data_IF_965134102997
#
_entry.id   IF_965134102997
#
_cell.length_a   1.000
_cell.length_b   1.000
_cell.length_c   1.000
_cell.angle_alpha   90.00
_cell.angle_beta   90.00
_cell.angle_gamma   90.00
#
_symmetry.space_group_name_H-M   'P 1'
#
loop_
_entity.id
_entity.type
_entity.pdbx_description
1 polymer ?
#
# COMPACT_ATOMS: atom_id res chain seq x y z
N UNK A 1 25.08 -2.11 -22.43
CA UNK A 1 24.48 -2.68 -22.61
C UNK A 1 24.21 -4.35 -22.75
N UNK A 2 25.44 -5.02 -21.88
CA UNK A 2 25.06 -6.21 -21.28
C UNK A 2 23.87 -6.42 -19.92
N UNK A 3 24.08 -5.03 -19.12
CA UNK A 3 23.05 -5.27 -18.19
C UNK A 3 22.02 -5.18 -18.26
N UNK A 4 21.24 -4.72 -19.32
CA UNK A 4 19.87 -4.48 -20.09
C UNK A 4 19.74 -5.71 -20.73
N UNK A 5 19.99 -6.58 -21.18
CA UNK A 5 19.96 -7.59 -21.60
C UNK A 5 19.05 -8.72 -20.43
N UNK A 6 20.13 -9.01 -18.79
CA UNK A 6 19.23 -9.47 -17.91
C UNK A 6 18.43 -9.05 -17.61
N UNK A 7 17.67 -7.94 -17.72
CA UNK A 7 17.00 -7.39 -17.53
C UNK A 7 15.62 -7.74 -18.36
N UNK A 8 15.44 -8.54 -19.58
CA UNK A 8 14.77 -8.48 -20.17
C UNK A 8 14.53 -9.94 -20.74
N UNK A 9 15.72 -10.76 -20.23
CA UNK A 9 15.42 -12.33 -20.56
C UNK A 9 15.12 -13.10 -19.26
N UNK A 10 14.83 -12.47 -18.32
CA UNK A 10 14.32 -12.73 -16.92
C UNK A 10 13.39 -12.16 -16.12
N UNK A 11 12.24 -11.59 -16.28
CA UNK A 11 10.98 -11.08 -15.71
C UNK A 11 10.98 -11.33 -14.09
N UNK A 12 10.98 -12.89 -13.84
CA UNK A 12 10.08 -13.35 -12.88
C UNK A 12 11.53 -13.88 -11.81
N UNK A 13 12.46 -13.36 -11.31
CA UNK A 13 13.50 -14.11 -11.02
C UNK A 13 13.26 -13.74 -9.41
N UNK A 14 13.32 -15.34 -8.57
CA UNK A 14 13.22 -14.60 -7.08
C UNK A 14 14.82 -13.95 -6.61
N UNK A 15 14.86 -13.34 -5.30
CA UNK A 15 15.88 -13.01 -4.79
C UNK A 15 17.19 -13.69 -5.19
N UNK A 16 17.20 -14.90 -4.71
CA UNK A 16 18.22 -15.87 -4.78
C UNK A 16 18.61 -16.26 -6.29
N UNK A 17 17.42 -16.45 -6.92
CA UNK A 17 17.95 -16.74 -8.13
C UNK A 17 18.53 -15.49 -9.28
N UNK A 18 17.99 -14.20 -8.78
CA UNK A 18 18.63 -12.84 -8.90
C UNK A 18 20.14 -12.91 -8.34
N UNK A 19 20.39 -13.45 -7.49
CA UNK A 19 21.91 -13.09 -6.63
C UNK A 19 22.94 -14.09 -7.46
N UNK A 20 22.41 -15.42 -7.40
CA UNK A 20 22.76 -16.55 -8.55
C UNK A 20 23.39 -15.92 -9.92
N UNK A 21 22.22 -15.95 -10.91
CA UNK A 21 22.77 -15.50 -11.94
C UNK A 21 24.02 -14.14 -12.13
N UNK A 22 23.28 -13.28 -11.30
CA UNK A 22 24.18 -11.61 -11.07
C UNK A 22 25.48 -12.72 -10.79
N UNK A 23 25.93 -13.08 -9.45
CA UNK A 23 27.02 -13.79 -9.34
C UNK A 23 27.79 -14.66 -10.43
N UNK A 24 26.60 -15.77 -11.03
CA UNK A 24 27.35 -15.77 -12.70
C UNK A 24 27.98 -15.37 -13.38
N UNK A 25 26.94 -14.33 -13.91
CA UNK A 25 27.79 -13.18 -14.83
C UNK A 25 28.86 -12.53 -14.47
N UNK A 26 28.76 -12.23 -13.62
CA UNK A 26 29.75 -11.49 -13.23
C UNK A 26 31.37 -12.28 -12.68
N UNK A 27 31.28 -13.61 -12.77
CA UNK A 27 32.82 -14.60 -12.43
C UNK A 27 32.97 -15.02 -14.25
N UNK A 28 31.60 -15.07 -14.99
CA UNK A 28 32.01 -15.29 -16.27
C UNK A 28 33.00 -14.02 -16.89
N UNK A 29 32.05 -12.92 -16.84
CA UNK A 29 32.85 -11.82 -17.00
C UNK A 29 34.62 -11.40 -16.45
N UNK A 30 34.52 -12.08 -15.19
CA UNK A 30 35.80 -11.49 -14.86
C UNK A 30 36.60 -13.01 -15.05
N UNK A 31 36.11 -14.14 -15.60
CA UNK A 31 37.19 -15.44 -15.70
C UNK A 31 36.85 -15.90 -17.36
N UNK A 32 36.39 -15.10 -17.85
CA UNK A 32 36.46 -14.85 -19.46
C UNK A 32 37.92 -14.36 -20.09
N UNK A 33 37.63 -15.23 -21.19
CA UNK A 33 39.25 -14.39 -21.77
C UNK A 33 40.07 -13.37 -22.46
N UNK A 34 38.95 -12.30 -21.49
CA UNK A 34 38.97 -10.58 -21.25
C UNK A 34 40.09 -10.42 -20.36
N UNK A 35 40.06 -11.08 -19.29
CA UNK A 35 40.48 -11.02 -18.11
C UNK A 35 42.07 -11.40 -18.54
N UNK A 36 42.61 -12.84 -18.72
CA UNK A 36 43.90 -13.18 -18.92
C UNK A 36 44.62 -11.70 -19.66
N UNK A 37 43.96 -11.83 -20.86
CA UNK A 37 44.34 -10.62 -22.03
C UNK A 37 44.56 -9.24 -21.59
N UNK A 38 43.84 -8.78 -20.91
CA UNK A 38 44.09 -7.35 -20.48
C UNK A 38 44.95 -7.44 -19.39
N UNK A 39 45.01 -8.34 -18.05
CA UNK A 39 45.93 -8.23 -17.31
C UNK A 39 47.50 -8.82 -17.72
N UNK A 40 47.88 -9.59 -18.83
CA UNK A 40 48.49 -9.93 -19.19
C UNK A 40 49.44 -8.53 -20.27
N UNK A 41 48.71 -7.95 -20.79
CA UNK A 41 48.34 -6.96 -22.17
C UNK A 41 48.86 -5.38 -21.40
N UNK A 42 47.98 -5.33 -20.18
CA UNK A 42 48.06 -3.77 -19.81
C UNK A 42 48.52 -3.80 -18.19
N UNK A 43 48.72 -5.09 -17.75
CA UNK A 43 49.47 -5.56 -16.40
C UNK A 43 48.64 -4.69 -14.92
N UNK A 44 48.94 -4.14 -14.16
CA UNK A 44 48.13 -3.64 -13.22
C UNK A 44 46.71 -2.89 -13.39
N UNK A 45 46.89 -2.24 -14.41
CA UNK A 45 45.57 -1.27 -14.69
C UNK A 45 44.85 -1.79 -15.35
N UNK A 46 45.15 -3.51 -16.40
CA UNK A 46 44.29 -4.16 -16.73
C UNK A 46 43.57 -4.98 -15.47
N UNK A 47 44.39 -5.07 -14.19
CA UNK A 47 43.92 -5.87 -13.40
C UNK A 47 42.66 -5.16 -12.53
N UNK A 48 42.78 -4.08 -12.29
CA UNK A 48 41.82 -3.00 -11.71
C UNK A 48 40.56 -2.61 -12.83
N UNK A 49 40.88 -2.63 -14.03
CA UNK A 49 39.91 -2.70 -15.20
C UNK A 49 38.72 -3.71 -14.50
N UNK A 50 39.39 -4.77 -14.95
CA UNK A 50 38.80 -5.96 -14.10
C UNK A 50 38.24 -6.14 -13.20
N UNK A 51 38.29 -5.81 -12.13
CA UNK A 51 38.02 -5.92 -10.82
C UNK A 51 36.42 -4.77 -11.00
N UNK A 52 36.90 -3.63 -11.45
CA UNK A 52 35.77 -2.50 -11.99
C UNK A 52 34.77 -3.14 -12.32
N UNK A 53 35.06 -4.38 -13.67
CA UNK A 53 33.47 -4.45 -14.42
C UNK A 53 33.11 -5.49 -13.33
N UNK A 54 33.85 -6.29 -12.80
CA UNK A 54 33.29 -7.49 -11.61
C UNK A 54 32.26 -6.91 -10.93
N UNK A 55 32.55 -5.81 -10.17
CA UNK A 55 31.73 -4.99 -8.82
C UNK A 55 30.51 -4.36 -10.01
N UNK A 56 30.96 -3.55 -10.91
CA UNK A 56 29.95 -3.16 -11.99
C UNK A 56 28.62 -4.02 -11.92
N UNK A 57 28.89 -5.27 -12.70
CA UNK A 57 27.85 -6.33 -12.41
C UNK A 57 27.52 -6.42 -11.28
N UNK A 58 27.65 -6.63 -10.29
CA UNK A 58 27.14 -6.17 -8.83
C UNK A 58 26.23 -5.83 -8.28
N UNK A 59 27.01 -4.27 -8.60
CA UNK A 59 25.93 -3.37 -8.28
C UNK A 59 24.68 -3.03 -9.51
N UNK A 60 25.16 -3.66 -10.63
CA UNK A 60 23.81 -3.81 -11.68
C UNK A 60 22.27 -4.60 -10.76
N UNK A 61 22.88 -5.87 -10.65
CA UNK A 61 21.98 -6.68 -9.68
C UNK A 61 21.23 -6.22 -9.07
N UNK A 62 22.23 -5.48 -7.83
CA UNK A 62 21.68 -5.27 -6.82
C UNK A 62 20.78 -3.78 -7.34
N UNK A 63 20.93 -3.04 -8.33
CA UNK A 63 19.99 -1.71 -8.64
C UNK A 63 18.99 -2.50 -9.79
N UNK A 64 19.37 -3.46 -10.36
CA UNK A 64 18.16 -4.41 -10.85
C UNK A 64 17.17 -4.53 -9.58
N UNK A 65 17.65 -5.32 -8.91
CA UNK A 65 16.94 -6.06 -7.58
C UNK A 65 15.78 -4.21 -7.28
N UNK A 66 16.65 -3.04 -6.62
CA UNK A 66 15.74 -2.04 -6.02
C UNK A 66 15.02 -1.22 -6.96
N UNK A 67 15.45 -1.26 -8.40
CA UNK A 67 14.14 -0.68 -9.21
C UNK A 67 13.17 -1.73 -9.73
N UNK A 68 13.42 -3.26 -10.18
CA UNK A 68 12.59 -3.60 -10.53
C UNK A 68 11.89 -4.84 -9.49
N UNK A 69 12.08 -5.11 -8.86
CA UNK A 69 11.75 -6.49 -7.77
C UNK A 69 11.39 -5.55 -6.87
N UNK A 70 12.01 -4.86 -5.85
CA UNK A 70 11.28 -3.50 -4.89
C UNK A 70 10.63 -2.56 -5.19
N UNK A 71 10.93 -1.93 -6.73
CA UNK A 71 10.02 -1.14 -7.48
C UNK A 71 8.73 -1.82 -7.95
N UNK A 72 8.33 -2.50 -7.28
CA UNK A 72 6.94 -3.16 -7.83
C UNK A 72 6.54 -3.69 -8.91
N UNK A 73 7.20 -4.00 -10.39
CA UNK A 73 7.58 -4.54 -11.52
C UNK A 73 7.68 -5.62 -11.34
N UNK A 74 7.68 -7.03 -10.46
CA UNK A 74 7.17 -8.04 -10.55
C UNK A 74 5.58 -8.71 -10.32
N UNK A 75 5.29 -7.52 -8.97
CA UNK A 75 4.06 -7.31 -8.95
C UNK A 75 2.71 -6.68 -10.17
N UNK A 76 3.39 -5.99 -11.09
CA UNK A 76 2.66 -5.21 -12.01
C UNK A 76 2.65 -6.28 -12.99
N UNK A 77 3.47 -7.03 -13.57
CA UNK A 77 3.79 -8.13 -14.53
C UNK A 77 2.78 -9.18 -14.02
N UNK A 78 2.34 -9.29 -12.93
CA UNK A 78 1.77 -10.42 -12.41
C UNK A 78 0.63 -9.89 -11.89
N UNK A 79 -0.20 -9.03 -12.23
CA UNK A 79 -1.34 -8.57 -11.47
C UNK A 79 -2.17 -9.17 -11.94
N UNK A 80 -2.59 -9.58 -13.18
CA UNK A 80 -3.91 -10.17 -13.63
C UNK A 80 -3.85 -11.33 -13.42
N UNK A 81 -3.36 -11.91 -12.45
CA UNK A 81 -3.22 -13.32 -11.32
C UNK A 81 -3.83 -13.05 -10.51
N UNK A 82 -3.55 -11.83 -9.57
CA UNK A 82 -3.84 -11.54 -8.45
C UNK A 82 -5.62 -11.81 -8.70
N UNK A 83 -6.12 -12.60 -7.23
CA UNK A 83 -7.36 -12.75 -7.06
C UNK A 83 -8.30 -12.18 -5.69
N UNK A 84 -7.09 -12.56 -4.77
CA UNK A 84 -7.79 -11.97 -3.34
C UNK A 84 -6.61 -10.90 -3.12
N UNK A 85 -7.26 -9.27 -2.43
CA UNK A 85 -6.53 -8.27 -1.96
C UNK A 85 -7.09 -7.60 -0.66
N UNK A 86 -6.46 -7.59 0.50
CA UNK A 86 -6.75 -7.30 1.62
C UNK A 86 -6.28 -5.80 1.73
N UNK A 87 -6.98 -5.06 1.82
CA UNK A 87 -6.62 -3.43 2.65
C UNK A 87 -6.54 -3.26 3.75
N UNK A 88 -5.51 -2.62 4.31
CA UNK A 88 -5.16 -2.24 5.66
C UNK A 88 -5.64 -0.68 6.07
N UNK A 89 -6.47 -0.12 6.49
CA UNK A 89 -6.62 1.06 6.85
C UNK A 89 -7.27 1.04 8.26
N UNK A 90 -6.61 1.24 9.48
CA UNK A 90 -7.11 0.94 10.64
C UNK A 90 -6.60 2.63 11.59
N UNK A 91 -7.43 3.52 11.15
CA UNK A 91 -7.66 4.87 11.14
C UNK A 91 -9.07 5.54 11.80
N UNK A 92 -8.76 6.60 11.61
CA UNK A 92 -10.15 7.41 12.29
C UNK A 92 -10.85 7.67 10.54
N UNK A 93 -12.65 8.17 11.07
CA UNK A 93 -13.43 8.15 9.93
C UNK A 93 -12.24 8.58 8.49
N UNK A 94 -12.06 9.77 8.56
CA UNK A 94 -11.54 11.02 7.88
C UNK A 94 -10.77 10.18 6.71
N UNK A 95 -9.74 9.61 7.57
CA UNK A 95 -8.59 8.11 6.58
C UNK A 95 -9.23 7.25 5.99
N UNK A 96 -10.48 6.80 6.53
CA UNK A 96 -11.03 5.19 6.01
C UNK A 96 -11.85 6.18 4.42
N UNK A 97 -12.54 7.16 4.70
CA UNK A 97 -12.96 8.34 4.25
C UNK A 97 -12.28 8.56 2.86
N UNK A 98 -10.77 8.93 2.56
CA UNK A 98 -9.93 9.11 1.97
C UNK A 98 -9.45 7.86 1.24
N UNK A 99 -9.53 6.75 1.92
CA UNK A 99 -8.83 5.90 1.15
C UNK A 99 -10.01 4.76 0.07
N UNK A 100 -11.41 5.25 -0.11
CA UNK A 100 -12.48 4.85 -0.31
C UNK A 100 -12.29 4.59 -1.89
N UNK A 101 -11.36 6.22 -2.70
CA UNK A 101 -10.63 5.82 -3.79
C UNK A 101 -9.84 4.70 -4.52
N UNK A 102 -8.97 3.89 -3.44
CA UNK A 102 -8.43 3.09 -3.67
C UNK A 102 -9.18 1.77 -4.22
N UNK A 103 -10.49 1.43 -3.62
CA UNK A 103 -11.24 0.45 -3.45
C UNK A 103 -11.69 0.33 -4.90
N UNK A 104 -12.47 1.95 -5.33
CA UNK A 104 -12.86 1.57 -6.35
C UNK A 104 -12.42 1.61 -7.28
N UNK A 105 -10.88 1.95 -7.59
CA UNK A 105 -10.15 2.02 -8.88
C UNK A 105 -9.33 0.45 -8.85
N UNK A 106 -9.12 -0.52 -7.67
CA UNK A 106 -8.81 -1.90 -7.80
C UNK A 106 -9.86 -2.46 -8.39
N UNK A 107 -11.49 -2.09 -7.99
CA UNK A 107 -12.40 -2.77 -8.46
C UNK A 107 -12.74 -2.70 -10.18
N UNK A 108 -12.50 -1.21 -10.44
CA UNK A 108 -12.52 -0.67 -11.61
C UNK A 108 -11.37 -1.74 -12.52
N UNK A 109 -10.44 -1.78 -12.17
CA UNK A 109 -9.30 -1.98 -12.65
C UNK A 109 -8.93 -3.64 -12.89
N UNK A 110 -9.15 -4.11 -12.03
CA UNK A 110 -9.25 -5.97 -11.58
C UNK A 110 -10.83 -5.98 -11.36
N UNK A 111 -12.20 -6.49 -11.90
CA UNK A 111 -13.32 -6.48 -11.75
C UNK A 111 -13.35 -8.00 -11.08
N UNK A 112 -12.56 -8.96 -11.23
CA UNK A 112 -12.80 -9.96 -10.71
C UNK A 112 -12.03 -10.32 -9.47
N UNK A 113 -11.23 -9.41 -9.19
CA UNK A 113 -10.60 -9.64 -7.71
C UNK A 113 -11.85 -9.05 -6.41
N UNK A 114 -11.41 -10.22 -5.39
CA UNK A 114 -11.61 -10.42 -4.34
C UNK A 114 -11.52 -9.51 -3.46
N UNK A 115 -11.65 -8.00 -2.90
CA UNK A 115 -11.42 -6.84 -2.22
C UNK A 115 -12.24 -7.04 -0.85
N UNK A 116 -10.69 -7.71 0.42
CA UNK A 116 -11.72 -7.78 1.43
C UNK A 116 -11.05 -6.53 2.27
N UNK A 117 -11.51 -5.58 2.93
CA UNK A 117 -10.94 -4.39 4.05
C UNK A 117 -10.54 -4.59 5.29
N UNK A 118 -9.41 -3.90 5.70
CA UNK A 118 -9.86 -4.38 7.27
C UNK A 118 -9.04 -2.40 7.98
N UNK A 119 -10.13 -2.13 8.80
CA UNK A 119 -10.60 -1.25 9.63
C UNK A 119 -10.89 -1.03 10.83
N UNK A 120 -10.96 -0.09 12.06
CA UNK A 120 -11.23 0.02 13.45
C UNK A 120 -12.42 -0.10 13.79
N UNK A 121 -12.78 -0.73 14.70
CA UNK A 121 -14.36 -0.46 14.95
C UNK A 121 -14.72 0.98 15.99
N UNK A 122 -15.57 1.65 15.52
CA UNK A 122 -16.72 1.71 14.67
C UNK A 122 -16.79 2.02 13.35
N UNK A 123 -15.74 2.67 12.90
CA UNK A 123 -15.10 3.05 11.82
C UNK A 123 -15.78 2.47 10.49
N UNK A 124 -15.95 1.36 10.64
CA UNK A 124 -16.39 0.03 9.78
C UNK A 124 -17.93 0.44 9.44
N UNK A 125 -18.76 0.89 9.98
CA UNK A 125 -20.21 0.97 9.74
C UNK A 125 -20.48 1.93 7.85
N UNK A 126 -19.32 3.08 8.25
CA UNK A 126 -19.08 3.96 6.97
C UNK A 126 -18.72 2.96 5.31
N UNK A 127 -18.21 1.94 5.79
CA UNK A 127 -18.10 1.10 4.53
C UNK A 127 -19.02 -0.01 4.73
N UNK A 128 -19.70 -0.66 5.21
CA UNK A 128 -20.82 -1.62 5.36
C UNK A 128 -21.52 -1.44 3.55
N UNK A 129 -21.74 -0.61 3.10
CA UNK A 129 -22.36 -0.12 1.75
C UNK A 129 -21.43 -0.06 1.04
N UNK A 130 -20.13 0.22 0.78
CA UNK A 130 -19.40 0.52 -0.09
C UNK A 130 -19.42 -0.81 -1.14
N UNK A 131 -19.70 -0.50 -2.71
CA UNK A 131 -20.16 -1.88 -3.33
C UNK A 131 -18.98 -2.20 -3.74
N UNK A 132 -17.85 -1.72 -3.69
CA UNK A 132 -16.53 -2.27 -3.91
C UNK A 132 -15.90 -3.36 -3.68
N UNK A 133 -16.29 -2.95 -1.49
CA UNK A 133 -15.75 -4.01 -0.80
C UNK A 133 -16.56 -5.79 -0.76
N UNK A 134 -15.84 -6.44 -1.16
CA UNK A 134 -16.88 -7.69 -0.75
C UNK A 134 -16.76 -8.44 0.32
N UNK A 135 -15.78 -7.88 1.51
CA UNK A 135 -15.47 -8.52 2.67
C UNK A 135 -15.42 -7.34 3.83
N UNK A 136 -15.74 -6.91 4.78
CA UNK A 136 -15.15 -6.28 5.53
C UNK A 136 -14.85 -6.62 6.59
N UNK A 137 -14.04 -6.57 7.42
CA UNK A 137 -13.41 -7.03 8.31
C UNK A 137 -12.95 -5.79 9.83
N UNK A 138 -13.58 -6.05 11.22
CA UNK A 138 -12.95 -4.92 11.98
C UNK A 138 -12.44 -5.21 13.06
N UNK A 139 -11.50 -4.22 13.52
CA UNK A 139 -10.59 -4.34 14.62
C UNK A 139 -11.07 -3.66 15.89
N UNK A 140 -11.21 -4.64 16.95
CA UNK A 140 -11.64 -3.55 18.29
C UNK A 140 -10.88 -2.83 18.15
N UNK A 141 -11.40 -1.77 19.58
CA UNK A 141 -10.47 -0.76 20.14
C UNK A 141 -9.71 -0.89 21.22
N UNK A 142 -8.81 -0.35 21.28
CA UNK A 142 -7.38 -0.66 22.45
C UNK A 142 -6.83 -1.93 22.37
N UNK A 143 -6.73 -2.46 20.91
CA UNK A 143 -5.52 -2.90 20.31
C UNK A 143 -3.96 -2.20 20.24
N UNK A 144 -3.43 -3.26 20.84
CA UNK A 144 -1.91 -3.14 20.61
C UNK A 144 -1.01 -3.94 20.01
N UNK A 145 0.23 -3.71 19.95
CA UNK A 145 1.34 -5.04 19.31
C UNK A 145 1.51 -6.26 19.88
N UNK A 146 1.63 -5.70 21.48
CA UNK A 146 1.32 -7.03 22.55
C UNK A 146 0.31 -7.54 22.79
N UNK A 147 -0.76 -6.91 21.91
CA UNK A 147 -2.01 -7.79 22.75
C UNK A 147 -2.82 -8.18 21.43
N UNK A 148 -2.32 -8.08 20.48
CA UNK A 148 -2.70 -8.72 18.71
C UNK A 148 -3.46 -10.04 18.69
N UNK A 149 -2.32 -10.57 19.22
CA UNK A 149 -2.61 -12.30 18.97
C UNK A 149 -3.78 -12.79 19.88
N UNK A 150 -4.02 -12.28 20.82
CA UNK A 150 -4.63 -12.74 22.33
C UNK A 150 -5.93 -12.08 21.77
N UNK A 151 -6.04 -11.01 21.26
CA UNK A 151 -7.48 -9.80 20.72
C UNK A 151 -8.31 -10.16 19.52
N UNK A 152 -7.02 -10.93 18.72
CA UNK A 152 -7.80 -11.01 17.27
C UNK A 152 -6.98 -12.25 16.69
N UNK A 153 -6.85 -12.92 17.51
CA UNK A 153 -6.05 -14.16 16.78
C UNK A 153 -7.16 -15.08 15.89
N UNK A 154 -8.20 -14.91 16.37
CA UNK A 154 -9.51 -15.81 15.33
C UNK A 154 -9.75 -14.92 14.33
N UNK A 155 -9.65 -13.64 13.85
CA UNK A 155 -9.26 -13.05 13.14
C UNK A 155 -8.59 -13.19 12.22
N UNK A 156 -7.37 -13.01 12.85
CA UNK A 156 -6.42 -13.73 11.71
C UNK A 156 -6.07 -14.62 11.06
N UNK A 157 -6.62 -15.83 12.15
CA UNK A 157 -6.58 -17.51 10.99
C UNK A 157 -7.62 -17.47 10.46
N UNK A 158 -9.04 -16.45 10.79
CA UNK A 158 -9.73 -16.37 9.42
C UNK A 158 -9.24 -15.56 7.95
N UNK A 159 -8.47 -14.75 8.53
CA UNK A 159 -7.93 -13.33 7.46
C UNK A 159 -6.74 -14.88 6.69
N UNK A 160 -6.06 -15.53 7.44
CA UNK A 160 -4.96 -16.49 7.14
C UNK A 160 -5.72 -17.81 5.88
N UNK A 161 -6.72 -17.80 6.29
CA UNK A 161 -7.94 -19.35 5.29
C UNK A 161 -8.32 -18.47 4.43
N UNK A 162 -8.21 -17.37 4.24
CA UNK A 162 -8.50 -16.60 2.54
C UNK A 162 -7.33 -16.79 2.15
N UNK A 163 -5.70 -16.58 2.48
CA UNK A 163 -4.93 -16.77 1.10
C UNK A 163 -4.99 -15.69 0.19
N UNK A 164 -4.86 -14.79 0.77
CA UNK A 164 -4.72 -13.34 -0.10
C UNK A 164 -3.14 -13.46 -1.02
N UNK A 165 -3.59 -12.64 -1.89
CA UNK A 165 -2.34 -12.73 -3.17
C UNK A 165 -1.87 -11.48 -2.39
N UNK A 166 -2.70 -10.24 -2.77
CA UNK A 166 -1.72 -8.99 -2.32
C UNK A 166 -2.50 -8.56 -0.88
N UNK A 167 -1.60 -7.64 -0.13
CA UNK A 167 -2.07 -7.15 1.55
C UNK A 167 -1.13 -5.65 0.63
N UNK A 168 -2.04 -4.28 1.14
CA UNK A 168 -1.55 -3.38 1.02
C UNK A 168 -2.11 -2.68 2.09
N UNK A 169 -0.96 -2.23 3.01
CA UNK A 169 -1.26 -1.43 4.44
C UNK A 169 -0.97 -0.16 4.38
N UNK A 170 -2.23 0.99 4.23
CA UNK A 170 -2.13 2.53 3.84
C UNK A 170 -1.65 3.18 5.03
N UNK A 171 -1.57 2.70 6.06
CA UNK A 171 -0.80 2.99 7.35
C UNK A 171 0.62 3.07 7.92
N UNK A 172 0.99 1.71 7.77
CA UNK A 172 2.23 1.39 8.26
C UNK A 172 2.67 1.72 9.40
N UNK A 173 1.73 1.91 10.46
CA UNK A 173 1.79 2.03 11.76
C UNK A 173 2.08 0.61 12.46
N UNK A 174 2.59 0.64 14.02
CA UNK A 174 2.57 -0.17 14.59
C UNK A 174 1.82 -1.67 14.98
N UNK A 175 0.41 -1.52 14.78
CA UNK A 175 -0.25 -2.23 14.79
C UNK A 175 -0.71 -2.94 13.74
N UNK A 176 -0.83 -1.79 12.26
CA UNK A 176 -1.50 -2.12 11.15
C UNK A 176 -0.21 -3.04 10.57
N UNK A 177 1.64 -2.76 10.65
CA UNK A 177 2.52 -3.69 10.38
C UNK A 177 2.77 -4.45 11.14
N UNK A 178 2.03 -4.81 12.06
CA UNK A 178 1.81 -5.91 12.70
C UNK A 178 1.06 -6.91 13.09
N UNK A 179 -0.16 -6.66 12.48
CA UNK A 179 -1.56 -7.35 11.27
C UNK A 179 -0.79 -7.65 10.20
N UNK A 180 -0.17 -6.68 9.18
CA UNK A 180 0.84 -7.54 7.85
C UNK A 180 1.58 -8.36 8.31
N UNK A 181 2.24 -8.47 9.19
CA UNK A 181 2.80 -9.75 9.68
C UNK A 181 2.50 -11.44 9.51
N UNK A 182 1.19 -11.02 10.80
CA UNK A 182 0.73 -12.28 10.95
C UNK A 182 -0.31 -12.89 10.04
N UNK A 183 -1.00 -12.03 8.93
CA UNK A 183 -1.23 -12.40 7.84
C UNK A 183 -0.51 -13.12 6.67
N UNK A 184 -0.57 -14.11 6.27
CA UNK A 184 -0.23 -14.19 5.12
C UNK A 184 -0.50 -14.26 4.05
N UNK A 185 0.29 -13.77 2.81
CA UNK A 185 0.42 -13.35 1.81
C UNK A 185 1.00 -13.43 0.69
N UNK A 186 0.94 -13.78 -0.73
CA UNK A 186 2.22 -13.94 -1.86
C UNK A 186 3.19 -13.12 -1.81
N UNK A 187 2.31 -10.99 -1.49
CA UNK A 187 2.69 -9.82 -1.66
C UNK A 187 2.00 -9.09 -1.07
N UNK A 188 3.18 -8.68 -0.23
CA UNK A 188 2.85 -7.25 0.68
C UNK A 188 3.47 -6.20 0.89
N UNK A 189 2.46 -5.14 0.98
CA UNK A 189 2.87 -3.17 0.45
C UNK A 189 2.62 -3.11 1.65
N UNK A 190 3.99 -2.37 3.09
CA UNK A 190 3.81 -1.64 3.85
C UNK A 190 4.41 -0.28 3.69
N UNK A 191 3.15 0.44 3.58
CA UNK A 191 4.04 1.49 3.09
C UNK A 191 4.18 2.63 4.23
N UNK A 192 4.94 3.08 4.47
CA UNK A 192 5.61 3.87 5.20
C UNK A 192 5.48 5.36 4.60
N UNK A 193 5.60 6.16 5.55
CA UNK A 193 5.12 7.89 5.41
C UNK A 193 6.88 8.39 6.00
N UNK A 194 7.18 7.84 6.76
CA UNK A 194 8.31 8.40 7.72
C UNK A 194 9.42 8.25 7.89
N UNK A 195 9.78 7.11 7.41
CA UNK A 195 11.28 6.28 7.28
C UNK A 195 10.97 5.13 5.74
N UNK A 196 12.52 4.30 5.45
CA UNK A 196 12.08 3.71 4.55
C UNK A 196 11.23 2.58 4.64
N UNK A 197 10.34 1.72 3.39
CA UNK A 197 9.44 1.10 3.66
C UNK A 197 9.86 -0.40 4.30
N UNK A 198 9.71 -0.97 5.24
CA UNK A 198 10.56 -2.36 6.29
C UNK A 198 9.13 -3.27 6.39
N UNK A 199 9.94 -4.47 5.38
CA UNK A 199 9.15 -5.71 5.46
C UNK A 199 7.90 -5.28 4.52
N UNK A 200 8.30 -5.28 3.18
CA UNK A 200 7.41 -4.93 2.22
C UNK A 200 8.44 -5.54 0.88
N UNK A 201 7.00 -6.16 0.20
CA UNK A 201 8.10 -6.55 -1.33
C UNK A 201 8.05 -5.83 -2.42
N UNK A 202 7.27 -4.61 -2.31
CA UNK A 202 6.96 -2.95 -2.82
C UNK A 202 7.36 -1.71 -1.81
N UNK A 203 8.77 -1.13 -2.69
CA UNK A 203 8.83 0.10 -2.43
C UNK A 203 7.96 1.49 -2.48
N UNK A 204 7.19 1.86 -2.03
CA UNK A 204 6.38 3.11 -2.94
C UNK A 204 7.10 4.41 -2.79
N UNK A 205 7.82 4.50 -1.78
CA UNK A 205 8.55 5.57 -1.54
C UNK A 205 8.04 7.06 -0.91
N UNK A 206 9.05 7.43 -0.82
CA UNK A 206 8.26 8.81 0.44
C UNK A 206 8.51 10.07 -0.65
N UNK A 207 8.55 9.92 -1.24
CA UNK A 207 8.48 10.71 -2.34
C UNK A 207 7.70 12.04 -2.57
N UNK A 208 7.65 13.19 -1.69
CA UNK A 208 7.11 14.46 -1.67
C UNK A 208 6.06 14.22 -0.81
N UNK A 209 6.06 14.97 0.61
CA UNK A 209 4.91 15.84 1.57
C UNK A 209 4.02 16.47 0.68
N UNK A 210 4.51 16.98 -0.55
CA UNK A 210 3.30 17.73 -1.10
C UNK A 210 2.34 17.30 -1.40
N UNK A 211 2.23 15.86 -1.87
CA UNK A 211 0.97 15.29 -2.06
C UNK A 211 -0.54 14.97 -0.87
N UNK A 212 -1.61 14.64 -1.76
CA UNK A 212 -2.79 14.76 -0.44
C UNK A 212 -2.39 13.69 0.02
N UNK A 213 -3.26 12.99 0.73
CA UNK A 213 -3.72 11.98 1.44
C UNK A 213 -4.03 10.76 0.83
N UNK A 214 -4.90 11.04 -0.46
CA UNK A 214 -5.78 10.29 -0.95
C UNK A 214 -4.55 9.87 -2.25
N UNK A 215 -3.97 10.81 -2.79
CA UNK A 215 -2.80 10.55 -4.10
C UNK A 215 -1.60 9.45 -3.18
N UNK A 216 -1.37 10.18 -2.37
CA UNK A 216 -0.50 8.96 -1.65
C UNK A 216 -1.00 7.57 -1.64
N UNK A 217 -2.19 6.97 -0.84
CA UNK A 217 -2.31 5.60 -0.84
C UNK A 217 -2.88 5.04 -2.10
N UNK A 218 -2.97 5.67 -3.51
CA UNK A 218 -3.09 5.23 -4.83
C UNK A 218 -1.62 5.31 -5.29
N UNK A 219 -0.43 5.81 -5.25
CA UNK A 219 0.78 5.64 -5.20
C UNK A 219 1.04 3.74 -4.95
N UNK A 220 0.73 3.18 -3.92
CA UNK A 220 0.54 1.99 -3.72
C UNK A 220 0.31 0.71 -4.96
N UNK A 221 -1.06 1.89 -5.73
CA UNK A 221 -1.36 1.27 -6.70
C UNK A 221 -0.65 1.06 -8.29
N UNK A 222 -0.12 2.54 -8.57
CA UNK A 222 0.66 3.19 -9.02
C UNK A 222 2.32 2.43 -9.40
N UNK A 223 2.29 2.08 -8.19
CA UNK A 223 3.54 1.13 -8.31
C UNK A 223 3.80 -0.46 -8.14
N UNK A 224 2.36 -0.74 -8.23
CA UNK A 224 2.07 -2.40 -8.70
C UNK A 224 1.58 -1.95 -10.67
N UNK A 225 1.82 -0.98 -11.32
CA UNK A 225 1.41 -0.74 -12.56
C UNK A 225 -0.28 -0.85 -12.73
N UNK A 226 -0.83 -0.33 -11.98
CA UNK A 226 -2.25 0.15 -11.81
C UNK A 226 -2.51 1.80 -12.39
N UNK A 227 -3.02 2.10 -13.14
CA UNK A 227 -3.21 3.95 -13.35
C UNK A 227 -4.56 4.76 -12.46
N UNK A 228 -4.57 5.06 -11.61
CA UNK A 228 -6.15 5.50 -10.41
C UNK A 228 -6.61 6.80 -11.49
N UNK A 229 -7.72 6.51 -12.04
CA UNK A 229 -8.31 7.48 -12.62
C UNK A 229 -9.14 8.69 -11.83
N UNK A 230 -10.10 7.89 -11.22
CA UNK A 230 -11.15 8.82 -10.46
C UNK A 230 -10.63 8.70 -9.10
N UNK A 231 -10.42 9.64 -8.69
CA UNK A 231 -9.95 10.32 -6.86
C UNK A 231 -10.69 10.86 -5.72
N UNK A 232 -12.34 10.94 -6.01
CA UNK A 232 -12.95 11.36 -5.19
C UNK A 232 -13.41 10.40 -4.33
N UNK A 233 -13.42 10.71 -2.73
CA UNK A 233 -13.66 10.00 -1.56
C UNK A 233 -15.21 9.96 -1.71
N UNK A 234 -15.80 8.84 -1.59
CA UNK A 234 -17.13 8.26 -1.49
C UNK A 234 -18.06 7.78 -0.32
N UNK A 235 -18.90 8.11 -0.16
CA UNK A 235 -20.02 7.11 0.94
C UNK A 235 -21.41 6.84 0.37
N UNK A 236 -21.67 5.26 0.41
CA UNK A 236 -22.46 4.96 0.58
C UNK A 236 -23.50 4.95 1.43
N UNK A 237 -24.80 4.75 1.05
CA UNK A 237 -26.05 5.56 2.28
C UNK A 237 -26.80 4.54 1.93
N UNK A 238 -27.56 3.82 2.89
CA UNK A 238 -28.93 2.65 2.86
C UNK A 238 -29.79 4.11 2.76
N UNK A 239 -31.03 3.31 2.65
CA UNK A 239 -32.60 4.02 2.62
C UNK A 239 -32.94 4.34 4.17
N UNK A 240 -33.07 3.39 4.62
CA UNK A 240 -32.86 3.76 6.07
C UNK A 240 -31.79 4.74 6.70
N UNK A 241 -30.78 5.29 6.83
CA UNK A 241 -30.11 5.97 7.18
C UNK A 241 -30.94 7.12 6.54
N UNK A 242 -31.26 7.16 5.21
CA UNK A 242 -32.15 8.34 5.02
C UNK A 242 -33.27 8.87 5.50
N UNK A 243 -33.74 7.93 5.57
CA UNK A 243 -35.55 7.90 6.40
C UNK A 243 -35.09 8.08 7.94
N UNK A 244 -34.17 8.06 8.89
CA UNK A 244 -33.61 8.14 9.93
C UNK A 244 -33.42 9.60 9.72
N UNK A 245 -32.51 10.02 8.57
CA UNK A 245 -32.20 11.34 8.56
C UNK A 245 -33.01 12.74 8.44
N UNK A 246 -34.49 11.66 7.20
CA UNK A 246 -35.93 13.00 7.18
C UNK A 246 -36.51 12.78 8.27
N UNK A 247 -36.57 11.65 9.24
CA UNK A 247 -37.43 11.70 10.51
C UNK A 247 -37.06 12.29 11.26
N UNK A 248 -35.43 12.36 11.74
CA UNK A 248 -34.69 13.60 12.52
C UNK A 248 -35.11 15.16 12.27
N UNK A 249 -34.99 15.34 10.83
CA UNK A 249 -35.66 16.48 10.54
C UNK A 249 -37.23 17.22 10.81
N UNK A 250 -37.83 15.76 10.97
CA UNK A 250 -39.37 16.18 11.31
C UNK A 250 -39.66 16.14 12.22
N UNK A 251 -38.99 15.69 12.96
CA UNK A 251 -39.05 15.70 14.39
C UNK A 251 -38.44 16.52 15.04
N UNK A 252 -37.62 17.20 14.84
CA UNK A 252 -36.98 18.54 15.65
C UNK A 252 -37.60 19.67 14.69
N UNK A 253 -38.60 19.45 13.86
CA UNK A 253 -38.92 20.98 13.50
C UNK A 253 -38.16 21.66 12.13
N UNK A 254 -36.91 20.93 11.72
CA UNK A 254 -36.24 21.24 10.41
C UNK A 254 -37.00 21.17 9.13
N UNK A 255 -37.05 22.06 8.29
CA UNK A 255 -37.66 22.04 7.16
C UNK A 255 -36.56 21.64 6.09
N UNK A 256 -37.35 20.28 5.17
CA UNK A 256 -36.59 19.91 4.16
C UNK A 256 -36.00 20.80 2.77
N UNK A 257 -37.39 21.84 3.10
CA UNK A 257 -36.76 22.61 1.93
C UNK A 257 -36.41 24.34 2.61
N UNK A 258 -35.78 24.34 3.69
CA UNK A 258 -35.19 25.33 4.33
C UNK A 258 -33.69 25.02 4.17
N UNK A 259 -32.65 25.94 4.37
CA UNK A 259 -31.35 25.95 3.57
C UNK A 259 -31.23 25.58 5.52
N UNK A 260 -30.32 24.81 5.59
CA UNK A 260 -29.88 24.03 6.78
C UNK A 260 -27.87 24.24 6.59
N UNK A 261 -27.48 25.17 7.86
CA UNK A 261 -25.95 25.05 7.91
C UNK A 261 -26.01 24.15 9.23
N UNK A 262 -24.82 23.10 8.80
CA UNK A 262 -24.38 22.26 9.70
C UNK A 262 -23.16 23.02 10.30
N UNK A 263 -22.91 22.94 11.53
CA UNK A 263 -21.61 23.50 12.20
C UNK A 263 -20.96 22.07 13.13
N UNK A 264 -20.06 21.90 13.26
CA UNK A 264 -18.73 20.49 14.04
C UNK A 264 -17.99 21.60 14.79
N UNK A 265 -18.67 21.96 15.62
CA UNK A 265 -17.98 22.65 16.75
C UNK A 265 -16.46 22.18 17.30
N UNK A 266 -16.11 20.59 17.44
CA UNK A 266 -15.68 19.73 17.96
C UNK A 266 -14.39 19.33 17.54
N UNK A 267 -13.30 19.33 17.87
CA UNK A 267 -12.02 18.56 17.46
C UNK A 267 -11.48 17.70 18.35
N UNK A 268 -10.69 16.89 17.82
CA UNK A 268 -10.08 16.05 18.91
C UNK A 268 -8.76 16.45 19.57
N UNK A 269 -8.60 18.02 19.30
CA UNK A 269 -7.20 18.51 19.64
C UNK A 269 -7.73 19.97 19.27
N UNK A 270 -7.67 20.41 20.95
CA UNK A 270 -8.22 21.48 21.54
C UNK A 270 -7.40 22.97 20.36
N UNK A 271 -6.06 22.84 20.21
CA UNK A 271 -4.87 23.81 18.78
C UNK A 271 -5.98 23.67 17.26
N UNK A 272 -7.26 22.75 17.52
CA UNK A 272 -7.65 22.55 15.99
C UNK A 272 -9.41 23.35 16.36
N UNK A 273 -9.93 23.49 17.96
CA UNK A 273 -10.78 24.28 18.05
C UNK A 273 -10.71 25.54 17.78
N UNK A 274 -12.09 26.27 16.97
CA UNK A 274 -12.35 27.32 16.88
C UNK A 274 -13.20 28.19 18.32
N UNK A 275 -13.79 27.42 18.62
CA UNK A 275 -13.77 27.70 20.26
C UNK A 275 -15.19 27.53 20.43
N UNK A 276 -16.16 27.70 21.39
CA UNK A 276 -17.68 27.45 21.57
C UNK A 276 -18.25 28.78 21.27
N UNK A 277 -17.44 29.75 22.36
CA UNK A 277 -18.20 31.21 22.30
C UNK A 277 -17.92 31.71 20.45
N UNK A 278 -17.42 31.35 19.78
CA UNK A 278 -17.22 32.09 18.36
C UNK A 278 -18.11 31.74 17.71
N UNK A 279 -18.66 30.07 17.60
CA UNK A 279 -19.63 29.11 17.15
C UNK A 279 -20.71 30.58 17.76
N UNK A 280 -20.95 30.63 19.16
CA UNK A 280 -22.42 31.13 19.69
C UNK A 280 -22.57 32.43 18.89
N UNK A 281 -21.22 33.26 18.50
CA UNK A 281 -21.79 34.62 18.10
C UNK A 281 -21.60 34.51 16.39
N UNK A 282 -21.53 33.22 15.60
CA UNK A 282 -21.72 32.87 14.58
C UNK A 282 -23.35 32.77 13.80
N UNK A 283 -23.97 32.16 15.53
CA UNK A 283 -25.44 31.76 15.11
C UNK A 283 -26.84 32.82 15.41
#
# INVERSE_FOLDING_TARGET
ARCGKMCVESPNLTRLQLAVKTFQIAIFTLFGNIFFRRALREGFEGLIFCALDFYAFLLAGILYYEERIRGGGRVADQIQKVKKILIIKAMGIGDVVMATPVFRNIKTTLPDVSLSVLVSAPVDEILKENPYIDKLHSLPQGLTSKNIKKMIGALIDEMNREKYDLIINLQAKNVSSSILKLVHARWKIDRSYYYRDKRTDVLVGCETLNRSGIERDLDCLRRIGLEPKDKYPEVFLKNKDIDFAENFFKNNNLGLNQKTVFLHPVASLEIREWGLKNFSELC
#
